data_IF_104028828602
#
_entry.id   IF_104028828602
#
_cell.length_a   1.000
_cell.length_b   1.000
_cell.length_c   1.000
_cell.angle_alpha   90.00
_cell.angle_beta   90.00
_cell.angle_gamma   90.00
#
_symmetry.space_group_name_H-M   'P 1'
#
loop_
_entity.id
_entity.type
_entity.pdbx_description
1 polymer ?
#
# COMPACT_ATOMS: atom_id res chain seq x y z
N UNK A 1 15.08 -17.92 -18.54
CA UNK A 1 14.99 -16.45 -17.66
C UNK A 1 15.95 -17.18 -16.29
N UNK A 2 15.53 -18.52 -16.01
CA UNK A 2 16.09 -18.86 -14.24
C UNK A 2 18.02 -18.87 -14.81
N UNK A 3 18.04 -19.30 -15.55
CA UNK A 3 19.70 -19.42 -15.72
C UNK A 3 20.30 -17.96 -15.69
N UNK A 4 19.81 -17.18 -16.35
CA UNK A 4 20.38 -15.53 -16.52
C UNK A 4 20.25 -14.79 -15.52
N UNK A 5 19.05 -14.94 -14.53
CA UNK A 5 18.78 -14.59 -13.08
C UNK A 5 20.27 -15.25 -11.74
N UNK A 6 20.36 -16.39 -12.19
CA UNK A 6 21.24 -17.29 -11.49
C UNK A 6 22.69 -16.67 -11.96
N UNK A 7 22.76 -16.23 -13.14
CA UNK A 7 24.34 -15.85 -13.63
C UNK A 7 24.25 -14.12 -12.68
N UNK A 8 23.40 -13.55 -13.15
CA UNK A 8 23.14 -11.71 -12.47
C UNK A 8 23.58 -12.23 -11.24
N UNK A 9 23.04 -12.99 -9.89
CA UNK A 9 22.82 -13.14 -8.88
C UNK A 9 24.48 -13.50 -8.24
N UNK A 10 24.94 -14.94 -8.90
CA UNK A 10 26.35 -15.00 -8.98
C UNK A 10 27.34 -14.05 -9.12
N UNK A 11 26.86 -13.24 -10.47
CA UNK A 11 27.90 -11.84 -10.81
C UNK A 11 27.46 -10.69 -9.54
N UNK A 12 26.25 -10.44 -9.33
CA UNK A 12 26.42 -9.52 -8.37
C UNK A 12 26.92 -9.74 -7.13
N UNK A 13 27.38 -11.15 -6.44
CA UNK A 13 27.45 -11.53 -5.17
C UNK A 13 29.14 -11.47 -5.40
N UNK A 14 29.93 -11.26 -6.43
CA UNK A 14 31.16 -11.42 -6.41
C UNK A 14 31.32 -9.97 -6.59
N UNK A 15 30.48 -8.94 -7.36
CA UNK A 15 31.03 -7.52 -7.61
C UNK A 15 30.71 -7.24 -5.85
N UNK A 16 29.72 -7.32 -5.02
CA UNK A 16 29.32 -6.59 -3.87
C UNK A 16 30.75 -7.16 -2.90
N UNK A 17 31.32 -8.47 -3.22
CA UNK A 17 32.40 -8.95 -2.25
C UNK A 17 33.90 -7.86 -3.02
N UNK A 18 33.82 -7.69 -3.76
CA UNK A 18 34.91 -6.36 -4.68
C UNK A 18 35.07 -4.91 -4.49
N UNK A 19 34.01 -4.64 -4.43
CA UNK A 19 33.65 -3.38 -4.40
C UNK A 19 33.53 -2.51 -2.73
N UNK A 20 34.30 -1.79 -2.75
CA UNK A 20 34.07 -1.04 -1.50
C UNK A 20 32.65 -0.32 -1.20
N UNK A 21 31.94 0.12 -0.57
CA UNK A 21 30.39 0.81 -0.29
C UNK A 21 30.91 2.26 -0.82
N UNK A 22 30.17 2.88 -1.32
CA UNK A 22 29.84 4.42 -1.36
C UNK A 22 29.67 5.03 -0.41
N UNK A 23 31.11 6.17 -0.60
CA UNK A 23 30.87 7.23 1.19
C UNK A 23 30.53 8.57 0.35
N UNK A 24 30.26 8.57 -0.86
CA UNK A 24 29.93 10.46 -1.08
C UNK A 24 28.36 10.07 -1.16
N UNK A 25 27.37 11.05 -1.10
CA UNK A 25 25.73 11.45 -1.10
C UNK A 25 25.94 11.57 -2.95
N UNK A 26 24.91 10.75 -3.50
CA UNK A 26 24.42 10.92 -4.69
C UNK A 26 22.88 10.91 -5.00
N UNK A 27 22.48 11.52 -4.10
CA UNK A 27 21.11 11.00 -3.81
C UNK A 27 20.39 12.31 -5.11
N UNK A 28 20.52 13.35 -4.87
CA UNK A 28 20.05 14.32 -5.91
C UNK A 28 20.20 13.92 -7.40
N UNK A 29 21.45 13.33 -7.92
CA UNK A 29 22.14 13.24 -8.76
C UNK A 29 21.53 12.37 -9.59
N UNK A 30 21.36 10.93 -8.76
CA UNK A 30 21.06 9.77 -9.37
C UNK A 30 20.11 8.58 -8.72
N UNK A 31 19.35 9.49 -7.49
CA UNK A 31 18.44 8.68 -6.76
C UNK A 31 19.10 7.42 -5.95
N UNK A 32 20.25 7.76 -5.85
CA UNK A 32 20.97 6.22 -4.79
C UNK A 32 21.11 6.61 -3.34
N UNK A 33 21.58 5.67 -2.82
CA UNK A 33 21.81 5.62 -1.17
C UNK A 33 23.52 5.56 -0.93
N UNK A 34 23.99 5.82 -0.33
CA UNK A 34 24.92 5.44 1.06
C UNK A 34 24.75 4.26 1.87
N UNK A 35 25.37 3.69 2.07
CA UNK A 35 25.19 2.58 3.47
C UNK A 35 25.03 3.79 4.57
N UNK A 36 25.80 4.75 4.81
CA UNK A 36 24.90 5.60 6.14
C UNK A 36 24.07 6.36 5.61
N UNK A 37 23.37 6.97 4.66
CA UNK A 37 22.09 7.39 4.01
C UNK A 37 20.98 6.48 4.17
N UNK A 38 21.45 4.78 4.22
CA UNK A 38 19.84 4.79 4.02
C UNK A 38 20.14 3.97 5.58
N UNK A 39 20.71 4.26 6.40
CA UNK A 39 20.23 4.09 8.28
C UNK A 39 20.01 5.01 8.23
N UNK A 40 20.38 6.22 7.88
CA UNK A 40 19.87 8.02 8.55
C UNK A 40 18.28 7.71 8.08
N UNK A 41 18.14 7.35 6.37
CA UNK A 41 16.68 7.24 6.37
C UNK A 41 15.85 5.80 6.77
N UNK A 42 16.66 4.96 7.56
CA UNK A 42 15.86 3.93 8.23
C UNK A 42 15.59 4.48 9.48
N UNK A 43 16.54 4.89 10.08
CA UNK A 43 16.09 5.96 11.78
C UNK A 43 15.12 6.55 11.78
N UNK A 44 14.83 7.85 10.63
CA UNK A 44 14.16 8.57 10.34
C UNK A 44 12.79 7.83 10.24
N UNK A 45 12.60 6.57 9.46
CA UNK A 45 11.54 6.18 9.18
C UNK A 45 10.77 5.76 10.36
N UNK A 46 11.54 4.40 11.01
CA UNK A 46 11.60 4.23 12.60
C UNK A 46 10.75 5.33 13.18
N UNK A 47 11.50 6.39 13.76
CA UNK A 47 10.96 7.68 14.64
C UNK A 47 9.46 7.73 14.18
N UNK A 48 9.38 8.00 12.60
CA UNK A 48 8.18 8.69 12.42
C UNK A 48 7.19 7.97 12.30
N UNK A 49 7.31 6.58 12.00
CA UNK A 49 6.28 5.44 11.67
C UNK A 49 6.91 4.45 12.49
N UNK A 50 6.19 4.32 13.97
CA UNK A 50 6.68 3.19 14.94
C UNK A 50 6.41 1.72 14.86
N UNK A 51 5.61 1.62 13.53
CA UNK A 51 5.05 0.38 12.74
C UNK A 51 6.26 -0.72 12.24
N UNK A 52 7.12 0.49 11.69
CA UNK A 52 8.50 0.25 11.19
C UNK A 52 9.36 -0.20 12.40
N UNK A 53 10.37 -1.14 12.02
CA UNK A 53 11.61 -1.83 13.41
C UNK A 53 12.80 -1.93 12.57
N UNK A 54 14.13 -1.90 12.94
CA UNK A 54 14.89 -2.37 12.70
C UNK A 54 15.34 -3.93 13.40
N UNK A 55 15.81 -4.98 12.33
CA UNK A 55 15.86 -6.13 12.29
C UNK A 55 17.78 -6.14 12.45
N UNK A 56 17.51 -7.22 13.04
CA UNK A 56 19.40 -7.98 12.98
C UNK A 56 19.70 -9.46 12.06
N UNK A 57 18.53 -10.28 11.42
CA UNK A 57 18.52 -11.08 10.88
C UNK A 57 19.26 -12.01 11.37
N UNK A 58 19.41 -13.42 10.72
CA UNK A 58 19.94 -14.41 11.29
C UNK A 58 21.61 -13.78 11.20
N UNK A 59 22.13 -14.11 12.55
CA UNK A 59 23.36 -13.61 12.83
C UNK A 59 24.44 -14.57 11.33
N UNK A 60 24.02 -15.52 10.53
CA UNK A 60 24.97 -15.75 9.31
C UNK A 60 25.17 -15.09 8.47
N UNK A 61 23.98 -14.78 8.58
CA UNK A 61 23.52 -13.95 6.81
C UNK A 61 23.91 -12.38 6.88
N UNK A 62 24.20 -11.97 8.28
CA UNK A 62 24.58 -10.34 8.37
C UNK A 62 25.45 -9.94 7.34
N UNK A 63 25.38 -8.95 7.13
CA UNK A 63 26.22 -7.93 6.12
C UNK A 63 27.17 -6.90 7.12
N UNK A 64 28.30 -7.14 6.58
CA UNK A 64 29.88 -6.68 7.41
C UNK A 64 29.51 -4.89 7.22
N UNK A 65 28.86 -4.40 6.38
CA UNK A 65 29.12 -3.03 5.85
C UNK A 65 27.74 -2.52 6.47
N UNK A 66 27.02 -2.84 7.19
CA UNK A 66 25.96 -2.58 7.76
C UNK A 66 25.98 -3.25 9.33
N UNK A 67 25.37 -2.05 10.59
CA UNK A 67 25.44 -1.96 11.91
C UNK A 67 24.77 -3.67 12.48
N UNK A 68 25.25 -4.83 13.26
CA UNK A 68 24.22 -5.42 13.25
C UNK A 68 23.28 -5.59 13.67
N UNK A 69 22.81 -4.50 14.22
CA UNK A 69 21.26 -4.38 14.94
C UNK A 69 20.38 -3.56 13.80
N UNK A 70 21.04 -3.30 12.62
CA UNK A 70 20.35 -2.56 11.54
C UNK A 70 20.53 -3.22 10.36
N UNK A 71 20.32 -4.58 9.85
CA UNK A 71 20.57 -5.30 8.95
C UNK A 71 19.33 -5.17 7.39
N UNK A 72 18.13 -4.72 8.26
CA UNK A 72 17.03 -4.38 7.59
C UNK A 72 15.74 -3.78 8.67
N UNK A 73 15.01 -2.75 7.28
CA UNK A 73 13.84 -2.40 8.10
C UNK A 73 12.77 -3.50 8.04
N UNK A 74 11.28 -4.10 8.73
CA UNK A 74 10.24 -4.60 8.92
C UNK A 74 9.45 -4.01 9.27
N UNK A 75 8.17 -4.17 8.67
CA UNK A 75 6.71 -3.78 9.71
C UNK A 75 5.80 -5.02 9.11
N UNK A 76 5.18 -5.33 10.28
CA UNK A 76 4.46 -6.70 10.41
C UNK A 76 2.74 -6.37 10.16
N UNK A 77 2.42 -7.67 9.99
CA UNK A 77 1.17 -7.77 10.32
C UNK A 77 0.30 -6.53 9.32
N UNK A 78 0.80 -6.34 8.25
CA UNK A 78 -0.27 -5.05 7.55
C UNK A 78 -1.15 -5.35 6.58
N UNK A 79 -2.59 -4.93 7.06
CA UNK A 79 -3.68 -5.41 6.43
C UNK A 79 -3.63 -5.13 5.00
N UNK A 80 -4.05 -6.29 4.38
CA UNK A 80 -4.51 -6.13 2.90
C UNK A 80 -5.97 -6.50 2.06
N UNK A 81 -6.75 -5.32 2.02
CA UNK A 81 -8.12 -5.94 2.76
C UNK A 81 -8.96 -6.53 1.04
N UNK A 82 -8.11 -5.92 -0.26
CA UNK A 82 -8.42 -6.36 -1.55
C UNK A 82 -7.66 -6.37 -2.13
N UNK A 83 -7.80 -7.25 -3.43
CA UNK A 83 -7.03 -7.83 -4.52
C UNK A 83 -6.81 -6.08 -5.74
N UNK A 84 -5.17 -5.83 -6.09
CA UNK A 84 -4.87 -5.23 -6.73
C UNK A 84 -5.57 -4.72 -8.37
N UNK A 85 -6.29 -5.69 -8.35
CA UNK A 85 -7.05 -5.90 -10.27
C UNK A 85 -8.95 -4.75 -9.39
N UNK A 86 -9.14 -5.57 -8.07
CA UNK A 86 -10.33 -4.74 -8.14
C UNK A 86 -10.15 -3.00 -8.11
N UNK A 87 -8.63 -2.19 -7.55
CA UNK A 87 -8.89 -1.07 -7.67
C UNK A 87 -8.64 -0.48 -9.29
N UNK A 88 -7.62 -1.06 -9.84
CA UNK A 88 -8.01 -0.86 -11.04
C UNK A 88 -8.88 -0.40 -11.61
N UNK A 89 -9.60 -1.89 -11.41
CA UNK A 89 -10.84 -2.13 -12.52
C UNK A 89 -11.81 -0.59 -11.82
N UNK A 90 -12.08 -0.74 -10.66
CA UNK A 90 -12.83 0.83 -10.29
C UNK A 90 -11.80 1.92 -10.58
N UNK A 91 -10.78 2.22 -10.93
CA UNK A 91 -10.18 3.70 -11.65
C UNK A 91 -10.68 3.22 -13.01
N UNK A 92 -10.50 2.45 -13.64
CA UNK A 92 -11.35 2.37 -15.15
C UNK A 92 -12.50 2.66 -15.20
N UNK A 93 -13.52 2.50 -14.88
CA UNK A 93 -14.67 2.28 -14.54
C UNK A 93 -14.80 4.06 -14.10
N UNK A 94 -13.95 4.57 -13.21
CA UNK A 94 -14.08 5.77 -13.26
C UNK A 94 -13.79 6.99 -14.05
N UNK A 95 -13.70 6.30 -15.14
CA UNK A 95 -13.15 7.27 -16.54
C UNK A 95 -11.18 7.61 -16.48
N UNK A 96 -10.94 6.13 -16.25
CA UNK A 96 -9.34 6.44 -16.14
C UNK A 96 -8.47 7.10 -17.16
N UNK A 97 -7.22 8.27 -16.81
CA UNK A 97 -7.16 9.19 -17.64
C UNK A 97 -6.60 8.46 -18.69
N UNK A 98 -6.65 8.82 -19.93
CA UNK A 98 -5.99 8.14 -21.19
C UNK A 98 -5.02 8.78 -21.30
N UNK A 99 -4.11 7.80 -21.13
CA UNK A 99 -2.61 7.49 -20.98
C UNK A 99 -2.22 8.09 -22.56
N UNK A 100 -1.70 9.66 -22.32
CA UNK A 100 -1.23 9.73 -24.11
C UNK A 100 0.28 8.64 -24.17
N UNK A 101 -0.36 7.84 -24.70
CA UNK A 101 1.54 7.24 -25.71
C UNK A 101 2.30 8.18 -26.14
N UNK A 102 2.77 8.73 -24.95
CA UNK A 102 4.17 9.41 -26.01
C UNK A 102 5.38 8.32 -25.80
N UNK A 103 6.08 7.40 -26.41
CA UNK A 103 6.59 6.60 -26.71
C UNK A 103 7.61 6.96 -26.11
N UNK A 104 8.35 7.60 -25.41
CA UNK A 104 9.62 8.48 -24.65
C UNK A 104 9.14 8.43 -23.19
N UNK A 105 7.99 9.03 -22.73
CA UNK A 105 7.42 8.74 -21.47
C UNK A 105 7.07 7.63 -20.46
N UNK A 106 8.17 6.93 -19.89
CA UNK A 106 7.58 5.73 -18.96
C UNK A 106 6.76 6.27 -18.30
N UNK A 107 5.55 5.76 -18.27
CA UNK A 107 4.57 5.50 -17.73
C UNK A 107 4.33 5.85 -16.25
N UNK A 108 5.66 5.61 -15.22
CA UNK A 108 5.95 4.84 -14.42
C UNK A 108 5.70 6.55 -13.09
N UNK A 109 5.09 7.48 -13.33
CA UNK A 109 4.90 8.75 -12.44
C UNK A 109 3.13 9.21 -12.75
N UNK A 110 2.51 8.79 -13.15
CA UNK A 110 1.29 9.59 -13.57
C UNK A 110 0.41 9.30 -12.41
N UNK A 111 0.28 10.22 -11.33
CA UNK A 111 -0.02 10.26 -10.36
C UNK A 111 -0.60 12.08 -9.74
N UNK A 112 -0.05 12.83 -10.77
CA UNK A 112 -0.61 14.64 -10.66
C UNK A 112 -0.51 14.71 -11.52
N UNK A 113 -1.64 15.05 -12.83
CA UNK A 113 -1.87 15.77 -13.97
C UNK A 113 -2.56 17.12 -12.95
N UNK A 114 -2.08 18.67 -13.41
CA UNK A 114 -2.61 19.34 -12.71
C UNK A 114 -4.29 19.55 -13.88
N UNK A 115 -5.41 20.15 -13.40
CA UNK A 115 -6.19 20.18 -14.34
C UNK A 115 -6.11 21.16 -15.35
N UNK A 116 -6.32 21.49 -16.57
CA UNK A 116 -6.08 21.89 -17.91
C UNK A 116 -6.69 22.95 -17.35
N UNK A 117 -6.45 24.29 -17.87
CA UNK A 117 -6.92 25.70 -18.49
C UNK A 117 -7.88 25.52 -19.57
N UNK A 118 -9.11 25.21 -19.99
CA UNK A 118 -9.51 25.28 -20.69
C UNK A 118 -9.46 26.79 -21.80
N UNK A 119 -8.95 27.01 -22.78
CA UNK A 119 -9.70 27.61 -23.56
C UNK A 119 -9.70 27.24 -25.09
N UNK A 120 -10.68 27.12 -25.67
CA UNK A 120 -11.68 27.54 -26.64
C UNK A 120 -12.07 26.85 -27.97
N UNK A 121 -12.99 26.39 -28.65
CA UNK A 121 -13.16 26.21 -29.94
C UNK A 121 -13.34 24.82 -30.61
N UNK A 122 -14.44 23.56 -31.28
CA UNK A 122 -15.71 24.26 -31.36
C UNK A 122 -16.78 23.71 -31.32
N UNK A 123 -17.97 23.37 -30.57
CA UNK A 123 -19.26 22.97 -30.67
C UNK A 123 -19.50 21.15 -31.23
N UNK A 124 -19.63 20.39 -30.27
CA UNK A 124 -21.13 19.69 -30.65
C UNK A 124 -21.64 18.80 -29.08
N UNK A 125 -22.90 19.79 -28.80
CA UNK A 125 -23.60 19.15 -28.27
C UNK A 125 -23.93 18.30 -27.20
N UNK A 126 -24.07 19.27 -26.15
CA UNK A 126 -24.95 19.02 -25.17
C UNK A 126 -26.00 19.02 -24.59
N UNK A 127 -26.69 18.37 -24.55
CA UNK A 127 -28.38 18.50 -24.13
C UNK A 127 -28.67 19.30 -22.69
N UNK A 128 -28.89 20.21 -22.70
CA UNK A 128 -29.39 21.81 -22.06
C UNK A 128 -30.19 20.98 -21.08
N UNK A 129 -30.30 21.25 -19.82
CA UNK A 129 -31.51 20.75 -18.63
C UNK A 129 -31.76 22.12 -18.86
N UNK A 130 -33.58 22.20 -18.86
CA UNK A 130 -34.44 23.29 -18.92
C UNK A 130 -35.91 22.48 -18.38
N UNK A 131 -35.99 22.77 -16.99
CA UNK A 131 -37.34 22.75 -16.24
C UNK A 131 -38.60 21.93 -16.96
N UNK A 132 -39.14 21.19 -16.46
CA UNK A 132 -40.91 20.64 -16.45
C UNK A 132 -41.06 20.25 -14.86
N UNK A 133 -42.38 21.22 -14.84
CA UNK A 133 -42.74 21.53 -13.98
C UNK A 133 -43.31 20.29 -12.62
N UNK A 134 -43.21 20.34 -11.64
CA UNK A 134 -44.30 19.64 -10.67
C UNK A 134 -45.71 19.45 -11.23
N UNK A 135 -45.46 17.93 -10.81
CA UNK A 135 -47.16 17.57 -11.15
C UNK A 135 -47.46 15.96 -10.73
N UNK A 136 -47.29 15.75 -9.49
CA UNK A 136 -48.57 14.09 -9.25
C UNK A 136 -48.24 12.81 -8.93
N UNK A 137 -47.80 12.82 -7.64
CA UNK A 137 -48.06 11.61 -6.94
C UNK A 137 -47.84 9.76 -7.53
N UNK A 138 -46.73 9.54 -6.90
CA UNK A 138 -46.88 8.02 -6.57
C UNK A 138 -46.10 7.91 -5.29
N UNK A 139 -46.78 7.39 -4.12
CA UNK A 139 -46.48 6.77 -2.96
C UNK A 139 -45.53 6.02 -2.71
N UNK A 140 -44.96 6.18 -1.85
CA UNK A 140 -43.85 5.09 -1.56
C UNK A 140 -44.21 4.62 -0.57
N UNK A 141 -43.75 3.28 -0.64
CA UNK A 141 -44.89 2.09 -0.20
C UNK A 141 -44.34 1.81 1.13
N UNK A 142 -45.22 2.22 2.26
CA UNK A 142 -44.86 2.45 3.78
C UNK A 142 -44.60 0.87 4.51
N UNK A 143 -43.94 0.65 4.60
CA UNK A 143 -44.10 -0.69 5.66
C UNK A 143 -45.22 -0.94 6.67
N UNK A 144 -45.98 -1.76 6.72
CA UNK A 144 -47.21 -2.39 7.49
C UNK A 144 -47.33 -2.51 8.51
N UNK A 145 -47.71 -1.31 9.57
CA UNK A 145 -47.58 -1.36 10.71
C UNK A 145 -49.12 -2.20 11.19
N UNK A 146 -48.68 -3.04 11.83
CA UNK A 146 -49.98 -4.08 12.05
C UNK A 146 -50.05 -3.21 13.77
N UNK A 147 -50.79 -2.28 14.05
CA UNK A 147 -51.34 -2.48 15.36
C UNK A 147 -52.80 -2.64 15.70
N UNK A 148 -53.48 -3.34 16.19
CA UNK A 148 -54.65 -3.57 16.34
C UNK A 148 -55.38 -4.87 17.35
N UNK A 149 -54.87 -4.72 18.60
CA UNK A 149 -54.97 -5.87 19.68
C UNK A 149 -54.63 -5.09 20.50
N UNK A 150 -55.53 -5.35 21.62
CA UNK A 150 -55.49 -4.93 22.90
C UNK A 150 -55.45 -6.04 23.30
N UNK A 151 -54.57 -6.07 24.44
CA UNK A 151 -54.21 -7.37 25.20
C UNK A 151 -53.26 -6.45 26.18
N UNK A 152 -53.16 -6.51 28.07
CA UNK A 152 -52.23 -5.94 28.62
C UNK A 152 -51.21 -7.93 28.83
N UNK A 153 -50.81 -7.40 28.14
CA UNK A 153 -49.65 -8.26 28.26
C UNK A 153 -48.64 -7.44 29.59
N UNK A 154 -48.69 -8.08 31.06
CA UNK A 154 -47.32 -7.87 31.88
C UNK A 154 -46.17 -8.17 31.08
N UNK A 155 -45.33 -7.32 31.25
CA UNK A 155 -43.53 -7.52 30.95
C UNK A 155 -43.47 -8.02 31.70
N UNK A 156 -42.62 -9.60 32.01
CA UNK A 156 -42.74 -9.95 32.84
C UNK A 156 -41.21 -9.42 33.32
N UNK A 157 -40.80 -9.43 34.86
CA UNK A 157 -39.58 -9.06 35.18
C UNK A 157 -38.59 -9.92 35.19
N UNK A 158 -37.30 -9.00 34.82
CA UNK A 158 -36.20 -9.94 34.47
C UNK A 158 -35.61 -10.30 35.94
N UNK A 159 -36.28 -10.38 37.20
CA UNK A 159 -35.36 -11.19 37.90
C UNK A 159 -35.86 -12.47 38.17
N UNK A 160 -36.96 -12.92 37.38
CA UNK A 160 -37.42 -14.12 37.41
C UNK A 160 -36.10 -15.32 37.40
N UNK A 161 -35.55 -14.93 36.61
CA UNK A 161 -34.89 -15.95 35.47
C UNK A 161 -33.37 -16.10 36.14
N UNK A 162 -33.17 -15.42 37.69
CA UNK A 162 -32.37 -15.37 38.20
C UNK A 162 -32.24 -16.71 39.48
N UNK A 163 -32.96 -17.95 39.07
CA UNK A 163 -33.41 -19.02 40.34
C UNK A 163 -32.49 -19.95 39.93
N UNK A 164 -31.59 -20.47 40.05
CA UNK A 164 -30.33 -21.55 39.77
C UNK A 164 -30.70 -22.62 40.36
N UNK A 165 -32.10 -22.99 40.16
CA UNK A 165 -32.51 -24.03 40.01
C UNK A 165 -33.25 -25.24 38.84
N UNK A 166 -33.01 -24.36 37.58
CA UNK A 166 -33.97 -24.95 36.52
C UNK A 166 -32.82 -24.82 35.08
N UNK A 167 -31.76 -26.02 35.80
CA UNK A 167 -30.77 -26.59 34.71
C UNK A 167 -31.50 -28.29 34.99
N UNK A 168 -32.20 -28.34 34.13
CA UNK A 168 -32.71 -29.60 33.45
C UNK A 168 -31.91 -30.56 33.07
N UNK A 169 -30.53 -31.70 33.91
CA UNK A 169 -29.74 -32.36 33.25
C UNK A 169 -30.64 -33.07 31.57
N UNK A 170 -29.64 -32.87 30.76
CA UNK A 170 -29.92 -34.35 29.71
C UNK A 170 -31.00 -34.08 28.73
N UNK A 171 -31.15 -33.04 28.10
CA UNK A 171 -32.66 -32.83 26.72
C UNK A 171 -31.42 -34.12 25.72
N UNK A 172 -32.15 -35.21 24.96
CA UNK A 172 -31.86 -35.66 24.10
C UNK A 172 -31.27 -35.21 22.64
N UNK A 173 -32.06 -33.93 22.66
CA UNK A 173 -31.31 -32.61 21.26
C UNK A 173 -30.38 -32.10 21.29
N UNK A 174 -29.31 -32.54 22.55
CA UNK A 174 -28.11 -31.53 22.85
C UNK A 174 -27.31 -32.18 21.64
N UNK A 175 -27.14 -30.98 20.68
CA UNK A 175 -26.20 -31.23 19.67
C UNK A 175 -24.71 -31.47 20.50
N UNK A 176 -23.49 -33.13 19.88
CA UNK A 176 -22.37 -33.19 20.24
C UNK A 176 -22.20 -32.02 19.95
N UNK A 177 -20.59 -31.48 20.62
CA UNK A 177 -19.81 -30.09 20.20
C UNK A 177 -19.05 -30.62 19.46
N UNK A 178 -18.94 -31.52 18.33
CA UNK A 178 -18.42 -31.95 17.16
C UNK A 178 -18.61 -30.78 16.22
N UNK A 179 -17.23 -29.70 16.23
CA UNK A 179 -17.10 -28.66 15.03
C UNK A 179 -18.06 -28.67 13.58
N UNK A 180 -18.78 -28.31 13.38
CA UNK A 180 -19.39 -28.25 12.23
C UNK A 180 -18.56 -26.93 11.33
N UNK A 181 -17.47 -27.79 10.52
CA UNK A 181 -17.37 -26.89 9.89
C UNK A 181 -18.01 -26.89 8.55
N UNK A 182 -19.07 -25.92 8.71
CA UNK A 182 -19.77 -25.68 7.64
C UNK A 182 -19.19 -25.04 6.58
N UNK A 183 -18.97 -25.78 5.65
CA UNK A 183 -18.25 -25.38 4.51
C UNK A 183 -19.29 -24.87 4.02
N UNK A 184 -19.08 -23.10 4.00
CA UNK A 184 -20.23 -22.20 3.41
C UNK A 184 -20.03 -22.54 1.55
N UNK A 185 -21.23 -22.40 1.13
CA UNK A 185 -21.12 -22.11 -0.53
C UNK A 185 -19.86 -20.74 -1.15
N UNK A 186 -19.02 -20.77 -1.81
CA UNK A 186 -18.16 -20.20 -2.04
C UNK A 186 -18.92 -18.81 -2.83
N UNK A 187 -19.36 -18.29 -1.69
CA UNK A 187 -20.06 -16.93 -1.94
C UNK A 187 -18.50 -15.87 -2.47
N UNK A 188 -18.61 -15.83 -3.99
CA UNK A 188 -17.34 -15.16 -5.15
C UNK A 188 -17.19 -13.67 -4.05
N UNK A 189 -18.62 -13.31 -3.31
CA UNK A 189 -18.50 -11.62 -2.70
C UNK A 189 -17.82 -11.66 -1.36
N UNK A 190 -16.74 -12.82 -0.94
CA UNK A 190 -16.55 -12.09 0.52
C UNK A 190 -14.76 -12.11 -0.03
N UNK A 191 -14.59 -10.85 0.28
CA UNK A 191 -13.80 -9.92 -0.04
C UNK A 191 -12.17 -10.78 0.72
N UNK A 192 -11.37 -12.05 0.71
CA UNK A 192 -10.58 -12.66 1.00
C UNK A 192 -9.71 -11.40 1.96
N UNK A 193 -9.44 -11.36 3.65
CA UNK A 193 -8.63 -10.35 3.81
C UNK A 193 -7.05 -11.03 3.85
N UNK A 194 -5.72 -10.48 3.50
CA UNK A 194 -4.96 -10.91 3.64
C UNK A 194 -3.69 -10.28 4.67
N UNK A 195 -3.05 -10.78 4.97
CA UNK A 195 -1.92 -9.52 6.14
C UNK A 195 -0.53 -9.91 5.26
N UNK A 196 0.17 -9.04 5.55
CA UNK A 196 2.06 -8.60 5.05
C UNK A 196 2.71 -8.30 6.10
N UNK A 197 3.82 -9.02 6.33
CA UNK A 197 5.51 -8.28 6.56
C UNK A 197 6.10 -8.28 5.92
N UNK A 198 6.37 -6.86 5.32
CA UNK A 198 6.76 -6.23 4.56
C UNK A 198 8.25 -5.81 4.88
N UNK A 199 9.46 -6.05 4.52
CA UNK A 199 10.70 -5.96 4.83
C UNK A 199 11.51 -4.79 3.81
N UNK A 200 12.14 -4.29 3.88
CA UNK A 200 13.36 -3.18 3.20
C UNK A 200 14.59 -3.31 3.50
N UNK A 201 15.73 -4.28 2.33
CA UNK A 201 16.80 -4.44 2.29
C UNK A 201 17.67 -3.24 1.89
N UNK A 202 18.81 -2.90 1.95
CA UNK A 202 20.06 -2.04 1.50
C UNK A 202 20.62 -3.35 0.16
N UNK A 203 20.60 -2.62 -1.00
CA UNK A 203 21.22 -3.49 -2.15
C UNK A 203 21.88 -2.86 -2.84
N UNK A 204 23.25 -3.91 -2.20
CA UNK A 204 24.62 -3.40 -2.51
C UNK A 204 24.85 -2.45 -3.75
N UNK A 205 24.33 -3.45 -4.40
CA UNK A 205 25.04 -2.85 -6.36
C UNK A 205 23.76 -2.09 -6.96
N UNK A 206 22.52 -1.90 -6.44
CA UNK A 206 22.10 -0.73 -6.99
C UNK A 206 22.20 0.15 -6.13
N UNK A 207 22.64 0.23 -5.15
CA UNK A 207 22.38 1.14 -4.22
C UNK A 207 21.34 2.19 -3.66
N UNK A 208 20.34 0.93 -3.35
CA UNK A 208 18.84 1.45 -3.43
C UNK A 208 18.51 0.31 -2.38
N UNK A 209 17.12 0.95 -2.08
CA UNK A 209 16.39 -0.07 -1.02
C UNK A 209 15.54 -0.56 -1.62
N UNK A 210 15.39 -2.38 -1.59
CA UNK A 210 14.60 -3.41 -1.52
C UNK A 210 13.60 -3.88 -1.09
N UNK A 211 12.35 -3.79 -1.87
CA UNK A 211 11.11 -4.53 -0.86
C UNK A 211 10.77 -6.03 -0.67
N UNK A 212 10.54 -6.58 0.26
CA UNK A 212 10.21 -8.10 -0.15
C UNK A 212 8.95 -7.95 0.96
N UNK A 213 7.82 -9.16 0.48
CA UNK A 213 6.54 -9.41 0.60
C UNK A 213 6.46 -11.05 0.85
N UNK A 214 5.67 -10.67 2.20
CA UNK A 214 5.81 -12.28 2.86
C UNK A 214 3.98 -12.18 3.46
N UNK A 215 3.29 -12.58 2.02
CA UNK A 215 1.83 -12.67 2.43
C UNK A 215 1.11 -14.08 3.73
N UNK A 216 0.33 -13.74 3.99
CA UNK A 216 -0.71 -14.50 4.82
C UNK A 216 -2.20 -14.22 5.12
N UNK A 217 -3.33 -15.93 4.63
CA UNK A 217 -4.22 -15.70 4.60
C UNK A 217 -4.68 -15.29 5.88
N UNK A 218 -6.08 -15.62 6.03
CA UNK A 218 -7.32 -15.32 6.87
C UNK A 218 -7.10 -15.78 7.71
N UNK A 219 -6.39 -17.33 8.00
CA UNK A 219 -5.86 -17.87 9.19
C UNK A 219 -4.22 -17.69 9.52
N UNK A 220 -4.01 -16.47 8.99
CA UNK A 220 -2.15 -16.41 8.92
C UNK A 220 -1.78 -17.55 9.10
N UNK A 221 -1.67 -18.16 8.17
CA UNK A 221 -0.69 -18.87 7.22
C UNK A 221 -0.22 -18.62 6.31
N UNK A 222 0.57 -19.05 5.92
CA UNK A 222 1.65 -18.31 4.66
C UNK A 222 1.31 -18.90 3.82
N UNK A 223 1.22 -17.68 2.91
CA UNK A 223 0.90 -17.73 1.34
C UNK A 223 2.02 -18.58 0.50
N UNK A 224 1.52 -18.89 -0.97
CA UNK A 224 2.82 -19.20 -1.31
C UNK A 224 2.94 -18.00 -2.56
N UNK A 225 4.40 -17.53 -2.66
CA UNK A 225 4.97 -16.32 -3.07
C UNK A 225 4.38 -16.12 -4.05
N UNK A 226 3.91 -16.91 -5.14
CA UNK A 226 3.26 -16.81 -6.56
C UNK A 226 1.72 -15.85 -6.20
N UNK A 227 1.03 -16.21 -5.17
CA UNK A 227 -0.14 -15.61 -4.79
C UNK A 227 -0.41 -14.21 -4.10
N UNK A 228 1.24 -13.55 -3.73
CA UNK A 228 1.26 -12.10 -3.45
C UNK A 228 1.23 -11.30 -4.58
N UNK A 229 1.43 -11.80 -5.68
CA UNK A 229 1.43 -10.95 -7.28
C UNK A 229 -0.27 -10.52 -7.42
N UNK A 230 -1.01 -12.02 -7.08
CA UNK A 230 -2.26 -10.75 -6.90
C UNK A 230 -2.66 -9.61 -6.22
N UNK A 231 -2.12 -9.02 -5.40
CA UNK A 231 -1.74 -7.87 -4.61
C UNK A 231 -0.73 -6.90 -5.00
N UNK A 232 -0.09 -7.38 -5.98
CA UNK A 232 0.42 -5.98 -6.96
C UNK A 232 0.20 -5.39 -8.42
N UNK A 233 0.46 -4.34 -8.60
CA UNK A 233 -0.72 -4.03 -9.85
C UNK A 233 0.20 -4.48 -10.57
N UNK A 234 -1.11 -4.66 -11.84
CA UNK A 234 -0.42 -5.48 -13.04
C UNK A 234 0.77 -5.34 -14.09
N UNK A 235 0.33 -3.72 -13.89
CA UNK A 235 1.71 -2.80 -14.72
C UNK A 235 2.76 -3.58 -14.20
N UNK A 236 3.21 -3.57 -12.93
CA UNK A 236 3.89 -4.06 -12.53
C UNK A 236 4.55 -5.11 -11.86
N UNK A 237 3.22 -5.89 -11.79
CA UNK A 237 3.97 -7.22 -11.41
C UNK A 237 4.73 -8.63 -11.90
N UNK A 238 4.61 -8.37 -13.89
CA UNK A 238 5.08 -8.92 -14.57
C UNK A 238 6.41 -8.71 -14.82
N UNK A 239 6.57 -7.11 -14.25
CA UNK A 239 7.98 -6.16 -14.78
C UNK A 239 9.13 -6.19 -14.37
N UNK A 240 8.88 -6.32 -12.84
CA UNK A 240 9.24 -5.88 -11.75
C UNK A 240 9.40 -6.83 -10.34
N UNK A 241 8.90 -7.61 -10.10
CA UNK A 241 8.29 -8.72 -9.07
C UNK A 241 8.78 -10.17 -9.71
N UNK A 242 9.72 -10.69 -8.57
CA UNK A 242 10.39 -11.70 -8.33
C UNK A 242 10.56 -12.38 -7.48
N UNK A 243 10.29 -13.96 -7.43
CA UNK A 243 10.51 -14.38 -5.85
C UNK A 243 11.56 -14.95 -6.01
N UNK A 244 12.45 -14.95 -4.82
CA UNK A 244 13.85 -14.58 -4.97
C UNK A 244 14.05 -15.21 -3.18
N UNK A 245 14.98 -15.83 -2.66
CA UNK A 245 15.77 -16.01 -1.75
C UNK A 245 15.80 -14.69 -0.78
N UNK A 246 14.81 -14.57 0.35
CA UNK A 246 16.14 -13.06 1.37
C UNK A 246 17.14 -13.39 1.78
N UNK A 247 17.75 -12.16 1.58
CA UNK A 247 19.18 -11.92 1.92
C UNK A 247 19.56 -12.21 3.65
N UNK A 248 18.36 -11.61 4.68
CA UNK A 248 18.74 -11.70 5.69
C UNK A 248 17.39 -12.84 6.21
N UNK A 249 16.57 -13.62 6.08
CA UNK A 249 15.96 -14.43 6.31
C UNK A 249 15.78 -15.75 5.38
N UNK A 250 15.02 -16.89 6.00
CA UNK A 250 15.13 -18.27 5.40
C UNK A 250 13.51 -18.28 4.58
N UNK A 251 13.71 -19.23 3.15
CA UNK A 251 12.63 -18.80 2.57
C UNK A 251 12.71 -18.42 1.27
N UNK A 252 11.78 -18.71 0.15
CA UNK A 252 11.39 -17.43 -0.65
C UNK A 252 10.26 -16.22 -0.12
N UNK A 253 10.77 -15.37 -1.14
CA UNK A 253 10.23 -14.21 -0.75
C UNK A 253 9.53 -13.29 -2.09
N UNK A 254 8.58 -12.56 -2.47
CA UNK A 254 8.26 -11.96 -3.45
C UNK A 254 9.20 -10.42 -3.12
N UNK A 255 9.51 -10.07 -3.98
CA UNK A 255 10.29 -8.76 -4.53
C UNK A 255 10.43 -8.09 -5.21
N UNK A 256 9.80 -6.69 -5.00
CA UNK A 256 10.41 -5.57 -6.01
C UNK A 256 11.52 -5.58 -6.51
N UNK A 257 11.77 -5.72 -7.77
CA UNK A 257 13.38 -5.61 -8.42
C UNK A 257 13.92 -4.10 -8.17
N UNK A 258 15.11 -4.40 -7.38
CA UNK A 258 16.06 -3.03 -7.78
C UNK A 258 16.07 -1.94 -8.78
N UNK A 259 16.28 -2.57 -10.24
CA UNK A 259 17.04 -2.21 -10.93
C UNK A 259 16.04 -1.12 -11.42
N UNK A 260 15.43 -0.42 -11.20
CA UNK A 260 14.60 0.93 -12.06
C UNK A 260 14.49 1.86 -10.94
N UNK A 261 14.86 1.81 -9.29
CA UNK A 261 14.42 2.38 -8.38
C UNK A 261 15.57 3.60 -8.61
N UNK A 262 16.42 3.75 -8.61
CA UNK A 262 17.50 4.72 -9.02
C UNK A 262 16.94 5.63 -9.75
N UNK A 263 16.48 5.51 -10.74
CA UNK A 263 15.56 5.87 -11.76
C UNK A 263 15.03 7.11 -11.78
N UNK A 264 13.83 6.51 -10.55
CA UNK A 264 12.25 6.79 -10.65
C UNK A 264 12.57 7.42 -9.55
N UNK A 265 13.03 7.24 -8.05
CA UNK A 265 13.53 8.28 -7.32
C UNK A 265 14.20 9.65 -7.55
N UNK A 266 15.72 9.00 -8.45
CA UNK A 266 15.42 10.21 -8.98
C UNK A 266 14.75 11.76 -9.94
N UNK A 267 13.93 10.96 -10.78
CA UNK A 267 12.49 11.60 -11.42
C UNK A 267 11.65 12.16 -10.35
N UNK A 268 11.72 11.30 -9.26
CA UNK A 268 10.56 12.02 -7.74
C UNK A 268 11.74 12.74 -7.17
N UNK A 269 12.50 13.18 -7.25
CA UNK A 269 13.60 14.24 -6.57
C UNK A 269 13.34 15.45 -7.69
N UNK A 270 13.77 15.29 -8.57
CA UNK A 270 13.64 16.57 -9.83
C UNK A 270 11.98 17.33 -9.66
N UNK A 271 10.99 16.58 -9.84
CA UNK A 271 9.86 17.21 -10.02
C UNK A 271 9.67 17.65 -8.49
N UNK A 272 9.93 17.37 -7.21
CA UNK A 272 9.70 17.76 -5.75
C UNK A 272 10.77 19.08 -5.82
N UNK A 273 11.65 19.10 -6.12
CA UNK A 273 12.55 19.81 -6.72
C UNK A 273 12.09 21.36 -7.56
N UNK A 274 11.93 21.16 -8.56
CA UNK A 274 10.66 21.78 -9.64
C UNK A 274 9.79 22.75 -8.58
N UNK A 275 9.30 22.01 -7.72
CA UNK A 275 8.19 22.47 -7.12
C UNK A 275 8.67 23.63 -6.13
N UNK A 276 9.95 23.79 -5.65
CA UNK A 276 10.57 24.61 -4.74
C UNK A 276 10.60 23.60 -3.33
N UNK A 277 10.04 22.40 -3.33
CA UNK A 277 10.90 21.23 -2.15
C UNK A 277 11.86 20.74 -2.34
N UNK A 278 13.12 20.95 -1.45
CA UNK A 278 14.19 20.09 -1.40
C UNK A 278 14.08 19.12 -0.39
N UNK A 279 14.08 17.90 -0.84
CA UNK A 279 13.94 16.44 -0.10
C UNK A 279 15.07 16.30 0.78
N UNK A 280 15.15 16.25 1.97
CA UNK A 280 16.49 15.76 2.45
C UNK A 280 16.57 14.33 2.18
N UNK A 281 17.65 13.64 2.81
CA UNK A 281 18.27 11.94 2.34
C UNK A 281 17.73 11.01 3.45
N UNK A 282 17.17 11.73 4.83
CA UNK A 282 16.89 11.34 5.79
C UNK A 282 14.91 11.03 5.02
N UNK A 283 14.49 11.75 4.40
CA UNK A 283 13.75 11.54 3.79
C UNK A 283 13.06 10.61 2.47
N UNK A 284 14.31 10.09 2.33
CA UNK A 284 14.20 8.88 1.22
C UNK A 284 13.22 7.72 1.52
N UNK A 285 13.11 7.28 2.13
CA UNK A 285 12.22 5.99 2.82
C UNK A 285 10.76 6.43 2.50
N UNK A 286 10.44 7.75 3.00
CA UNK A 286 9.13 7.88 2.77
C UNK A 286 9.01 8.50 1.53
N UNK A 287 9.54 8.62 0.78
CA UNK A 287 9.68 9.27 -1.24
C UNK A 287 9.33 7.71 -1.78
N UNK A 288 10.07 6.70 -1.68
CA UNK A 288 10.62 5.37 -1.72
C UNK A 288 9.20 4.52 -1.24
N UNK A 289 8.96 4.73 -0.09
CA UNK A 289 7.10 3.62 -0.11
C UNK A 289 6.44 4.38 -0.61
N UNK A 290 6.17 6.12 -0.82
CA UNK A 290 5.36 6.42 -1.87
C UNK A 290 5.15 5.94 -2.93
N UNK A 291 6.29 5.83 -3.51
CA UNK A 291 5.73 5.00 -5.07
C UNK A 291 6.00 3.36 -4.48
N UNK A 292 6.20 2.83 -3.71
CA UNK A 292 6.18 1.43 -3.36
C UNK A 292 4.06 1.49 -3.28
N UNK A 293 3.67 2.34 -2.87
CA UNK A 293 1.97 2.47 -2.44
C UNK A 293 1.45 2.39 -4.39
N UNK A 294 1.99 3.16 -5.43
CA UNK A 294 1.86 2.89 -6.44
C UNK A 294 1.96 0.99 -7.32
N UNK A 295 2.72 0.04 -6.56
CA UNK A 295 2.86 -1.04 -7.11
C UNK A 295 2.02 -1.71 -6.30
N UNK A 296 2.31 -1.58 -5.21
CA UNK A 296 1.47 -2.56 -3.79
C UNK A 296 -0.03 -1.71 -3.57
N UNK A 297 -0.89 -1.18 -4.28
CA UNK A 297 -1.94 -0.23 -3.78
C UNK A 297 -2.97 -0.67 -2.63
N UNK A 298 -3.00 -2.21 -2.79
CA UNK A 298 -4.12 -2.69 -1.73
C UNK A 298 -3.18 -3.05 0.01
N UNK A 299 -1.97 -3.14 0.06
CA UNK A 299 -1.29 -2.99 1.35
C UNK A 299 -0.68 -1.83 1.41
N UNK A 300 -1.79 -1.93 3.16
CA UNK A 300 -2.08 -0.49 3.93
C UNK A 300 -0.56 -0.58 5.04
N UNK A 301 0.21 -0.34 4.61
CA UNK A 301 1.90 -0.16 5.22
C UNK A 301 1.86 1.70 5.90
N UNK A 302 2.19 2.10 6.82
CA UNK A 302 2.58 3.42 7.36
C UNK A 302 3.36 3.95 6.56
N UNK A 303 3.41 4.80 5.82
CA UNK A 303 4.81 6.09 5.21
C UNK A 303 3.80 7.93 5.06
N UNK A 304 3.48 8.27 6.17
CA UNK A 304 3.10 8.88 6.37
C UNK A 304 3.88 10.64 7.09
N UNK A 305 4.26 10.91 5.71
CA UNK A 305 4.75 12.43 6.38
C UNK A 305 4.27 13.71 5.47
N UNK A 306 3.96 14.42 6.28
CA UNK A 306 4.04 15.77 5.68
C UNK A 306 4.87 16.17 4.74
N UNK A 307 5.18 16.16 3.35
CA UNK A 307 5.99 17.10 2.86
C UNK A 307 5.53 18.51 2.64
N UNK A 308 5.84 19.38 3.18
CA UNK A 308 5.40 20.66 3.61
C UNK A 308 5.99 21.28 2.08
N UNK A 309 5.34 20.84 1.21
CA UNK A 309 4.86 21.62 -0.26
C UNK A 309 4.66 23.25 0.04
N UNK A 310 5.64 23.90 0.51
CA UNK A 310 5.27 25.33 0.86
C UNK A 310 4.55 25.88 0.29
N UNK A 311 3.33 26.39 0.92
CA UNK A 311 1.83 27.11 0.78
C UNK A 311 2.93 28.48 0.14
N UNK A 312 2.66 28.69 -0.88
CA UNK A 312 2.84 29.77 -1.66
C UNK A 312 2.39 30.58 -0.94
N UNK A 313 3.14 31.61 -0.19
CA UNK A 313 3.00 32.85 0.28
C UNK A 313 2.60 33.74 -0.31
N UNK A 314 1.51 34.21 -0.76
CA UNK A 314 0.97 35.08 -1.57
C UNK A 314 1.05 36.27 -0.86
N UNK A 315 2.57 36.79 -0.76
CA UNK A 315 3.12 38.32 -0.08
C UNK A 315 1.86 39.71 -0.54
N UNK A 316 0.98 39.37 1.10
CA UNK A 316 0.66 40.84 0.84
C UNK A 316 1.70 41.89 0.58
N UNK A 317 1.83 42.56 -0.71
CA UNK A 317 2.58 43.30 -0.81
C UNK A 317 1.77 45.00 -0.55
N UNK A 318 1.74 45.57 0.88
CA UNK A 318 1.45 46.70 1.29
C UNK A 318 1.08 47.92 0.05
N UNK A 319 -0.16 48.17 0.18
CA UNK A 319 -0.63 49.51 -0.72
C UNK A 319 -0.44 50.22 0.28
N UNK A 320 1.07 50.69 0.23
CA UNK A 320 1.32 52.04 0.61
C UNK A 320 0.75 53.66 -0.50
N UNK A 321 -0.29 54.12 -0.72
CA UNK A 321 -0.20 55.54 -0.69
C UNK A 321 -0.71 56.42 -0.13
N UNK A 322 -0.04 57.45 0.37
CA UNK A 322 0.16 59.08 0.52
C UNK A 322 -1.13 59.57 -0.79
N UNK A 323 -1.93 59.74 -0.73
CA UNK A 323 -2.22 61.71 -1.10
C UNK A 323 -3.28 61.37 -0.75
#
# INVERSE_FOLDING_TARGET
MVLSQKLHEAFKGTVERITGPRTVSAFKEKGVLSISEFVIAGDNLVSKCPTWSWESGEPSKRKSYLPAEKQYLITRNVPCLRRAISVEEEYEAAGGEVLLDNEDTDGWLATHGKPKEDKSGEEENLPSMETLETGKSRTIQSISSYFGGDDEDDIPDMTEFNDHENILEADAATLDSAYFVQHEPDDDNILRTRTYDISITYDKYYQTPRVWLTGYDESRMLLQPELVLEDVSQDHARKTVTIEDHPHLPGKHASVHPCRHGAVMKKIIDVLMSHGVEPEVDKYLFLFLKFMASVIPTIEYDYTMDFDLGSSSQAESSGQKSA
#
